data_IF_208967452035
#
_entry.id   IF_208967452035
#
_cell.length_a   1.000
_cell.length_b   1.000
_cell.length_c   1.000
_cell.angle_alpha   90.00
_cell.angle_beta   90.00
_cell.angle_gamma   90.00
#
_symmetry.space_group_name_H-M   'P 1'
#
loop_
_entity.id
_entity.type
_entity.pdbx_description
1 polymer ?
#
# COMPACT_ATOMS: atom_id res chain seq x y z
N UNK A 1 14.05 6.69 45.89
CA UNK A 1 14.46 7.51 44.51
C UNK A 1 14.22 7.13 43.85
N UNK A 2 13.10 7.03 42.54
CA UNK A 2 13.38 7.38 40.91
C UNK A 2 12.16 7.57 40.59
N UNK A 3 11.78 8.99 40.35
CA UNK A 3 11.11 9.70 39.29
C UNK A 3 9.97 8.72 38.85
N UNK A 4 8.96 9.46 39.45
CA UNK A 4 7.55 9.55 38.58
C UNK A 4 7.69 10.18 36.99
N UNK A 5 6.98 9.50 35.97
CA UNK A 5 6.91 9.99 34.73
C UNK A 5 5.40 9.86 34.64
N UNK A 6 4.45 10.34 35.40
CA UNK A 6 3.15 11.26 34.83
C UNK A 6 3.57 12.55 34.85
N UNK A 7 3.46 13.30 33.45
CA UNK A 7 3.14 14.29 32.82
C UNK A 7 3.62 14.17 31.97
N UNK A 8 3.01 13.79 30.50
CA UNK A 8 2.65 14.42 29.19
C UNK A 8 1.56 14.64 28.60
N UNK A 9 0.33 14.54 29.46
CA UNK A 9 -0.94 14.80 28.62
C UNK A 9 -1.47 16.23 29.63
N UNK A 10 -1.42 17.71 28.59
CA UNK A 10 -1.87 18.38 28.22
C UNK A 10 -0.73 19.11 27.74
N UNK A 11 -1.33 19.70 26.57
CA UNK A 11 -1.46 21.11 25.73
C UNK A 11 -1.47 21.20 24.15
N UNK A 12 -3.09 21.01 23.94
CA UNK A 12 -3.15 21.41 22.27
C UNK A 12 -4.48 21.92 22.16
N UNK A 13 -4.69 23.21 21.59
CA UNK A 13 -5.57 23.75 21.56
C UNK A 13 -7.04 22.76 20.43
N UNK A 14 -8.10 23.27 21.05
CA UNK A 14 -9.23 22.61 20.16
C UNK A 14 -9.26 23.09 18.85
N UNK A 15 -7.74 22.68 18.04
CA UNK A 15 -8.48 22.76 16.35
C UNK A 15 -9.16 21.75 15.70
N UNK A 16 -9.60 22.37 14.42
CA UNK A 16 -10.67 21.50 13.78
C UNK A 16 -10.18 20.15 13.81
N UNK A 17 -11.22 19.15 14.39
CA UNK A 17 -11.63 17.86 13.99
C UNK A 17 -10.91 17.71 12.46
N UNK A 18 -9.40 17.64 12.07
CA UNK A 18 -9.02 16.79 11.11
C UNK A 18 -9.35 15.46 11.94
N UNK A 19 -9.97 14.63 11.00
CA UNK A 19 -9.99 13.26 11.34
C UNK A 19 -8.33 13.18 11.41
N UNK A 20 -8.31 12.06 12.12
CA UNK A 20 -6.60 11.60 12.32
C UNK A 20 -5.95 10.88 10.84
N UNK A 21 -5.61 11.77 10.52
CA UNK A 21 -5.31 10.75 8.98
C UNK A 21 -5.18 9.88 9.22
N UNK A 22 -6.16 8.76 8.68
CA UNK A 22 -5.86 7.18 8.80
C UNK A 22 -4.22 6.82 8.28
N UNK A 23 -3.76 5.96 9.16
CA UNK A 23 -2.23 5.17 9.16
C UNK A 23 -2.65 5.10 7.95
N UNK A 24 -2.56 5.14 6.39
CA UNK A 24 -2.49 5.06 5.16
C UNK A 24 -1.08 4.48 4.87
N UNK A 25 -1.44 2.59 4.57
CA UNK A 25 -0.29 1.71 3.99
C UNK A 25 0.11 2.03 3.16
N UNK A 26 1.23 2.78 2.89
CA UNK A 26 2.36 2.89 1.52
C UNK A 26 3.07 1.57 1.35
N UNK A 27 2.92 0.84 0.57
CA UNK A 27 3.51 -0.70 0.20
C UNK A 27 4.81 -0.38 -0.67
N UNK A 28 5.87 -0.81 -0.08
CA UNK A 28 7.20 -0.83 -0.71
C UNK A 28 6.84 -1.56 -2.28
N UNK A 29 7.64 -0.69 -3.08
CA UNK A 29 7.73 -1.09 -4.77
C UNK A 29 8.92 -0.97 -4.93
N UNK A 30 9.48 -2.13 -6.11
CA UNK A 30 10.65 -2.07 -6.78
C UNK A 30 9.87 -2.02 -8.31
N UNK A 31 11.25 -1.05 -9.21
CA UNK A 31 10.52 -1.01 -10.72
C UNK A 31 12.10 -1.32 -11.44
N UNK A 32 12.18 -1.98 -12.34
CA UNK A 32 12.98 -2.76 -12.97
C UNK A 32 12.44 -1.75 -14.28
N UNK A 33 13.72 -1.88 -15.30
CA UNK A 33 13.48 -1.60 -16.59
C UNK A 33 13.87 -3.04 -17.43
N UNK A 34 13.17 -3.82 -18.01
CA UNK A 34 13.54 -4.69 -18.98
C UNK A 34 13.93 -4.67 -20.59
N UNK A 35 14.29 -5.81 -21.44
CA UNK A 35 14.22 -5.55 -22.66
C UNK A 35 13.06 -4.82 -23.98
N UNK A 36 11.69 -5.69 -22.55
CA UNK A 36 10.54 -5.96 -23.06
C UNK A 36 9.65 -4.47 -22.54
N UNK A 37 10.11 -4.07 -21.95
CA UNK A 37 8.98 -3.27 -21.12
C UNK A 37 9.43 -2.84 -19.87
N UNK A 38 8.61 -3.15 -18.15
CA UNK A 38 8.79 -2.78 -16.99
C UNK A 38 8.36 -4.43 -16.29
N UNK A 39 9.02 -4.30 -15.28
CA UNK A 39 8.64 -4.93 -14.48
C UNK A 39 8.60 -4.52 -13.11
N UNK A 40 7.49 -4.83 -12.25
CA UNK A 40 7.00 -3.90 -11.06
C UNK A 40 6.98 -4.69 -9.88
N UNK A 41 7.32 -4.52 -8.93
CA UNK A 41 6.73 -5.93 -7.70
C UNK A 41 6.49 -4.76 -6.50
N UNK A 42 5.40 -5.26 -5.64
CA UNK A 42 4.84 -4.25 -4.82
C UNK A 42 4.69 -5.48 -3.07
N UNK A 43 5.37 -5.07 -2.46
CA UNK A 43 4.60 -5.73 -1.01
C UNK A 43 3.26 -5.55 -0.98
N UNK A 44 2.36 -6.94 -1.05
CA UNK A 44 1.11 -6.52 -0.66
C UNK A 44 0.75 -8.03 0.21
N UNK A 45 1.76 -8.22 1.13
CA UNK A 45 1.55 -8.99 2.28
C UNK A 45 0.07 -9.23 2.46
N UNK A 46 -0.72 -10.32 2.57
CA UNK A 46 -2.16 -10.14 3.39
C UNK A 46 -3.34 -9.24 2.56
N UNK A 47 -2.87 -8.75 1.61
CA UNK A 47 -4.04 -8.24 0.49
C UNK A 47 -4.33 -9.68 -0.31
N UNK A 48 -5.77 -9.97 -0.17
CA UNK A 48 -6.23 -10.77 -0.80
C UNK A 48 -6.42 -10.20 -2.20
N UNK A 49 -5.73 -10.92 -3.40
CA UNK A 49 -5.39 -10.75 -4.68
C UNK A 49 -6.83 -9.82 -5.67
N UNK A 50 -8.03 -10.63 -5.10
CA UNK A 50 -9.20 -9.85 -5.71
C UNK A 50 -9.48 -8.49 -5.10
N UNK A 51 -8.74 -8.16 -4.04
CA UNK A 51 -8.97 -6.43 -3.88
C UNK A 51 -8.27 -5.89 -4.32
N UNK A 52 -6.72 -6.39 -5.34
CA UNK A 52 -6.18 -5.34 -5.82
C UNK A 52 -6.66 -4.88 -7.46
N UNK A 53 -6.83 -3.40 -7.25
CA UNK A 53 -6.95 -3.19 -8.86
C UNK A 53 -5.90 -2.19 -9.58
N UNK A 54 -5.77 -2.09 -10.64
CA UNK A 54 -4.17 -2.40 -11.23
C UNK A 54 -4.86 -1.70 -12.76
N UNK A 55 -4.56 0.00 -12.73
CA UNK A 55 -4.43 0.81 -13.96
C UNK A 55 -3.74 1.77 -14.48
N UNK A 56 -3.98 2.24 -15.82
CA UNK A 56 -2.34 2.64 -16.11
C UNK A 56 -3.12 3.73 -16.45
N UNK A 57 -3.08 5.42 -16.83
CA UNK A 57 -2.73 6.45 -17.46
C UNK A 57 -1.90 7.23 -17.63
N UNK A 58 -1.76 7.57 -19.27
CA UNK A 58 -0.54 8.30 -19.78
C UNK A 58 1.27 7.45 -19.14
N UNK A 59 1.80 7.83 -18.26
CA UNK A 59 3.20 7.12 -17.83
C UNK A 59 3.00 6.72 -16.65
N UNK A 60 1.78 6.44 -16.04
CA UNK A 60 1.56 6.73 -14.45
C UNK A 60 0.73 5.03 -14.42
N UNK A 61 1.43 4.32 -13.42
CA UNK A 61 0.44 2.86 -13.26
C UNK A 61 -0.08 3.18 -11.34
N UNK A 62 -1.13 3.22 -11.55
CA UNK A 62 -1.85 2.98 -10.35
C UNK A 62 -2.10 1.58 -9.77
N UNK A 63 -1.52 1.40 -8.23
CA UNK A 63 -2.10 0.14 -7.92
C UNK A 63 -2.93 0.18 -6.35
N UNK A 64 -4.06 -0.31 -6.50
CA UNK A 64 -5.08 0.17 -5.02
C UNK A 64 -5.56 -0.90 -4.77
N UNK A 65 -6.15 -0.27 -3.09
CA UNK A 65 -6.71 -2.26 -2.56
C UNK A 65 -6.98 -1.71 -1.35
N UNK A 66 -7.35 -3.11 -0.59
CA UNK A 66 -7.17 -2.55 0.53
C UNK A 66 -6.74 -4.23 1.19
N UNK A 67 -5.61 -3.82 2.64
CA UNK A 67 -5.59 -5.11 3.23
C UNK A 67 -6.49 -4.71 4.80
N UNK A 68 -7.44 -5.75 5.21
CA UNK A 68 -7.93 -6.58 5.94
C UNK A 68 -7.66 -6.99 6.87
N UNK A 69 -8.23 -7.04 8.29
CA UNK A 69 -7.65 -8.50 9.09
C UNK A 69 -8.49 -9.46 9.36
N UNK A 70 -8.67 -10.03 8.09
CA UNK A 70 -9.83 -11.41 8.65
C UNK A 70 -10.00 -12.62 9.53
N UNK A 71 -8.79 -12.20 10.76
CA UNK A 71 -8.63 -13.36 11.72
C UNK A 71 -9.35 -12.39 13.10
N UNK A 72 -8.96 -11.20 13.07
CA UNK A 72 -9.82 -10.65 14.44
C UNK A 72 -11.41 -10.31 14.24
N UNK A 73 -11.81 -10.90 15.30
CA UNK A 73 -13.61 -10.98 15.26
C UNK A 73 -13.87 -9.68 16.30
N UNK A 74 -14.74 -8.67 16.85
CA UNK A 74 -15.04 -7.43 17.04
C UNK A 74 -14.53 -8.25 19.35
N UNK A 75 -14.56 -9.33 19.56
CA UNK A 75 -14.13 -10.05 20.65
C UNK A 75 -12.99 -10.33 21.47
N UNK A 76 -12.07 -10.21 20.25
CA UNK A 76 -10.51 -10.00 20.80
C UNK A 76 -9.95 -9.14 21.80
N UNK A 77 -9.33 -9.76 22.77
CA UNK A 77 -8.32 -8.15 23.06
C UNK A 77 -7.05 -8.72 22.15
N UNK A 78 -6.14 -7.57 22.08
CA UNK A 78 -4.71 -7.95 21.30
C UNK A 78 -4.36 -7.18 22.57
N UNK A 79 -2.51 -7.61 22.51
CA UNK A 79 -1.75 -6.93 23.44
C UNK A 79 -1.08 -6.41 22.75
N UNK A 80 -0.79 -6.31 21.37
CA UNK A 80 -0.04 -5.63 20.54
C UNK A 80 -0.73 -5.47 19.01
N UNK A 81 -0.58 -4.18 18.24
CA UNK A 81 -1.20 -4.08 16.83
C UNK A 81 0.23 -3.26 16.42
N UNK A 82 0.81 -3.85 15.44
CA UNK A 82 1.49 -3.17 14.58
C UNK A 82 1.46 -2.99 12.78
N UNK A 83 0.91 -4.02 12.36
CA UNK A 83 0.16 -4.31 11.27
C UNK A 83 -0.67 -3.33 10.92
N UNK A 84 -0.48 -2.27 9.92
CA UNK A 84 -1.55 -1.80 9.15
C UNK A 84 -2.80 -2.32 8.10
N UNK A 85 -4.09 -2.38 8.57
CA UNK A 85 -4.93 -2.59 8.11
C UNK A 85 -5.88 -1.30 6.91
N UNK A 86 -5.37 -0.83 6.35
CA UNK A 86 -6.11 0.07 5.25
C UNK A 86 -5.76 0.01 3.99
N UNK A 87 -7.14 0.74 3.43
CA UNK A 87 -7.00 1.16 2.04
C UNK A 87 -5.60 1.91 1.73
N UNK A 88 -5.16 1.21 0.45
CA UNK A 88 -3.85 1.50 -0.22
C UNK A 88 -3.95 2.19 -1.50
N UNK A 89 -2.69 3.22 -1.93
CA UNK A 89 -2.56 3.29 -2.96
C UNK A 89 -1.12 3.59 -3.28
N UNK A 90 -1.04 3.13 -4.89
CA UNK A 90 0.03 3.00 -5.24
C UNK A 90 0.29 3.56 -6.73
N UNK A 91 1.47 4.56 -6.52
CA UNK A 91 1.21 5.41 -7.95
C UNK A 91 2.75 5.00 -8.37
N UNK A 92 2.78 4.47 -9.56
CA UNK A 92 4.28 4.77 -9.92
C UNK A 92 4.59 5.17 -11.38
N UNK A 93 5.28 6.18 -11.53
CA UNK A 93 5.58 7.18 -12.92
C UNK A 93 6.71 6.95 -13.25
N UNK A 94 6.39 6.46 -14.82
CA UNK A 94 7.80 6.08 -15.72
C UNK A 94 8.19 6.57 -16.76
N UNK A 95 9.09 6.94 -17.05
CA UNK A 95 9.90 7.96 -17.84
C UNK A 95 9.47 7.92 -19.48
N UNK A 96 8.31 7.07 -19.95
CA UNK A 96 7.44 6.94 -21.08
C UNK A 96 6.00 6.45 -20.97
N UNK A 97 5.08 6.96 -21.83
CA UNK A 97 4.13 6.76 -21.68
C UNK A 97 4.17 4.73 -21.90
N UNK A 98 3.19 5.01 -21.05
CA UNK A 98 2.83 2.89 -21.00
C UNK A 98 1.18 2.34 -21.32
N UNK A 99 0.68 3.29 -21.33
CA UNK A 99 -0.83 3.06 -21.63
C UNK A 99 -0.80 2.53 -23.17
N UNK A 100 -1.49 1.54 -23.44
CA UNK A 100 -1.61 0.40 -24.14
C UNK A 100 -0.69 -0.48 -24.51
N UNK A 101 0.51 -0.54 -23.03
CA UNK A 101 1.10 -1.81 -22.84
C UNK A 101 0.20 -2.71 -22.57
N UNK A 102 0.71 -4.02 -22.73
CA UNK A 102 0.24 -5.41 -22.33
C UNK A 102 0.75 -5.61 -20.54
N UNK A 103 -0.50 -5.75 -20.50
CA UNK A 103 -0.22 -6.15 -19.18
C UNK A 103 -0.40 -7.63 -18.38
N UNK A 104 0.51 -7.94 -17.75
CA UNK A 104 0.24 -9.20 -17.00
C UNK A 104 0.85 -9.35 -15.40
N UNK A 105 -0.32 -9.59 -14.65
CA UNK A 105 0.17 -9.70 -13.21
C UNK A 105 -0.05 -11.20 -12.41
N UNK A 106 0.92 -11.19 -11.71
CA UNK A 106 1.16 -12.69 -10.96
C UNK A 106 0.95 -12.47 -9.16
N UNK A 107 0.74 -13.16 -8.53
CA UNK A 107 0.70 -12.86 -7.06
C UNK A 107 1.50 -14.31 -6.04
N UNK A 108 2.15 -13.97 -5.74
CA UNK A 108 3.15 -14.93 -5.23
C UNK A 108 3.65 -14.69 -3.56
N UNK A 109 3.61 -15.38 -2.46
CA UNK A 109 4.06 -15.15 -1.50
C UNK A 109 4.15 -13.69 -0.78
N UNK A 110 3.00 -12.96 -1.22
CA UNK A 110 2.68 -11.74 -0.39
C UNK A 110 3.38 -10.83 -1.77
N UNK A 111 3.77 -10.78 -2.78
CA UNK A 111 4.14 -9.59 -3.92
C UNK A 111 3.15 -9.75 -4.83
N UNK A 112 3.10 -8.25 -5.31
CA UNK A 112 2.28 -8.23 -6.18
C UNK A 112 3.23 -8.25 -7.77
N UNK A 113 3.38 -8.83 -8.60
CA UNK A 113 4.43 -8.81 -9.62
C UNK A 113 3.71 -8.84 -11.07
N UNK A 114 3.82 -6.94 -11.71
CA UNK A 114 3.15 -6.90 -12.70
C UNK A 114 4.41 -6.57 -13.75
N UNK A 115 3.61 -7.14 -14.62
CA UNK A 115 5.09 -7.30 -15.95
C UNK A 115 3.91 -5.83 -17.28
N UNK A 116 4.96 -4.96 -17.72
CA UNK A 116 4.22 -4.09 -18.21
C UNK A 116 4.65 -4.16 -19.94
N UNK A 117 4.28 -4.85 -20.71
CA UNK A 117 5.36 -5.15 -22.14
C UNK A 117 4.70 -4.16 -22.94
N UNK A 118 5.52 -3.38 -23.59
CA UNK A 118 5.31 -2.14 -24.82
C UNK A 118 4.94 -3.19 -25.93
N UNK A 119 3.83 -2.14 -26.35
CA UNK A 119 3.27 -2.99 -27.91
C UNK A 119 4.22 -2.73 -28.90
N UNK A 120 4.76 -3.50 -29.68
CA UNK A 120 5.55 -3.36 -31.16
C UNK A 120 5.09 -2.24 -31.91
#
# INVERSE_FOLDING_TARGET
>A
MAHSIDRYFRLMPAGRRQRPAERRWAPAADVYQTADGWLVKVDLAGVSPEEIEITVAGPVLFIEGTRRDAFCSETVAYHQIEITYSRFEKTLRFPQVIEGATIESDYRDGLLIVRLRSSK
#
